data_IF_340788064756
#
_entry.id   IF_340788064756
#
_cell.length_a   1.000
_cell.length_b   1.000
_cell.length_c   1.000
_cell.angle_alpha   90.00
_cell.angle_beta   90.00
_cell.angle_gamma   90.00
#
_symmetry.space_group_name_H-M   'P 1'
#
loop_
_entity.id
_entity.type
_entity.pdbx_description
1 polymer ?
#
# COMPACT_ATOMS: atom_id res chain seq x y z
N UNK A 1 -11.58 -9.26 39.27
CA UNK A 1 -10.68 -8.39 38.78
C UNK A 1 -10.28 -8.69 37.41
N UNK A 2 -11.02 -9.72 36.64
CA UNK A 2 -11.00 -10.07 35.45
C UNK A 2 -11.84 -9.21 34.30
N UNK A 3 -12.99 -8.69 34.96
CA UNK A 3 -13.79 -7.89 34.05
C UNK A 3 -13.55 -6.07 34.22
N UNK A 4 -12.45 -5.65 35.04
CA UNK A 4 -12.10 -4.22 34.80
C UNK A 4 -10.63 -4.01 34.63
N UNK A 5 -10.33 -5.00 34.08
CA UNK A 5 -8.90 -5.23 33.45
C UNK A 5 -9.44 -5.32 31.75
N UNK A 6 -10.80 -5.97 31.60
CA UNK A 6 -11.63 -5.88 30.24
C UNK A 6 -12.00 -4.84 29.92
N UNK A 7 -13.00 -4.22 31.10
CA UNK A 7 -13.36 -3.06 30.41
C UNK A 7 -12.40 -1.55 30.30
N UNK A 8 -10.89 -1.51 30.92
CA UNK A 8 -9.82 -0.83 30.51
C UNK A 8 -8.97 -1.00 29.31
N UNK A 9 -9.06 -1.97 28.54
CA UNK A 9 -8.32 -2.23 27.84
C UNK A 9 -9.46 -2.11 26.26
N UNK A 10 -10.73 -2.39 26.45
CA UNK A 10 -11.89 -1.74 25.75
C UNK A 10 -12.05 -0.30 25.60
N UNK A 11 -11.79 0.27 26.27
CA UNK A 11 -11.66 2.13 26.61
C UNK A 11 -10.73 2.73 25.79
N UNK A 12 -9.35 1.78 26.39
CA UNK A 12 -7.88 2.53 25.67
C UNK A 12 -8.62 2.18 24.07
N UNK A 13 -8.78 0.77 23.73
CA UNK A 13 -8.85 0.94 22.39
C UNK A 13 -9.95 2.03 21.43
N UNK A 14 -11.31 2.18 22.22
CA UNK A 14 -12.08 2.84 22.07
C UNK A 14 -11.64 4.36 21.66
N UNK A 15 -10.68 4.69 23.06
CA UNK A 15 -9.83 6.65 22.60
C UNK A 15 -9.01 5.99 21.38
N UNK A 16 -8.17 5.16 21.37
CA UNK A 16 -7.36 5.42 19.83
C UNK A 16 -8.47 4.89 18.52
N UNK A 17 -9.46 4.43 18.63
CA UNK A 17 -10.71 4.71 17.36
C UNK A 17 -11.07 6.36 17.27
N UNK A 18 -11.59 6.99 18.66
CA UNK A 18 -11.65 8.30 18.57
C UNK A 18 -10.16 9.13 17.65
N UNK A 19 -8.96 8.60 18.28
CA UNK A 19 -7.99 9.71 18.05
C UNK A 19 -8.14 9.05 16.29
N UNK A 20 -8.06 8.10 15.68
CA UNK A 20 -8.26 7.91 14.74
C UNK A 20 -9.39 8.52 13.55
N UNK A 21 -10.73 8.71 14.15
CA UNK A 21 -11.60 9.25 13.49
C UNK A 21 -11.02 11.23 13.69
N UNK A 22 -10.68 11.42 14.33
CA UNK A 22 -10.29 12.89 14.00
C UNK A 22 -9.36 13.38 13.21
N UNK A 23 -7.94 12.53 13.20
CA UNK A 23 -6.86 12.14 12.16
C UNK A 23 -7.77 12.18 11.12
N UNK A 24 -8.19 11.05 10.74
CA UNK A 24 -8.97 11.05 9.55
C UNK A 24 -9.88 12.29 9.02
N UNK A 25 -10.14 13.04 9.74
CA UNK A 25 -10.93 14.15 9.66
C UNK A 25 -9.76 15.43 8.97
N UNK A 26 -8.46 15.06 9.67
CA UNK A 26 -7.48 16.20 9.62
C UNK A 26 -7.09 16.01 8.34
N UNK A 27 -6.96 14.64 7.77
CA UNK A 27 -6.58 14.62 6.65
C UNK A 27 -7.53 14.77 5.49
N UNK A 28 -8.42 14.48 5.40
CA UNK A 28 -9.44 15.12 4.12
C UNK A 28 -9.31 16.89 4.81
N UNK A 29 -9.28 17.46 5.53
CA UNK A 29 -9.46 18.76 5.69
C UNK A 29 -8.00 19.36 4.55
N UNK A 30 -6.67 18.39 4.94
CA UNK A 30 -5.79 18.62 4.37
C UNK A 30 -5.32 18.56 2.53
N UNK A 31 -6.52 17.31 2.57
CA UNK A 31 -6.40 17.17 1.01
C UNK A 31 -7.20 17.82 0.24
N UNK A 32 -8.59 17.90 0.60
CA UNK A 32 -9.81 18.72 0.22
C UNK A 32 -8.41 20.56 -0.14
N UNK A 33 -7.70 20.68 0.88
CA UNK A 33 -6.72 22.32 0.59
C UNK A 33 -5.63 21.81 -0.40
N UNK A 34 -4.77 21.14 -0.15
CA UNK A 34 -3.88 20.99 -1.01
C UNK A 34 -4.30 20.88 -2.27
N UNK A 35 -5.90 20.57 -3.22
CA UNK A 35 -6.11 20.23 -4.59
C UNK A 35 -6.32 22.15 -4.87
N UNK A 36 -6.57 23.04 -3.77
CA UNK A 36 -6.98 24.52 -3.57
C UNK A 36 -5.58 24.88 -4.39
N UNK A 37 -4.13 24.29 -3.56
CA UNK A 37 -3.07 24.97 -3.78
C UNK A 37 -2.03 24.43 -5.03
N UNK A 38 -2.37 22.92 -4.99
CA UNK A 38 -1.59 22.13 -5.88
C UNK A 38 -1.65 22.71 -7.79
N UNK A 39 -0.28 23.40 -7.84
CA UNK A 39 -0.53 23.60 -9.70
C UNK A 39 -0.37 22.58 -10.08
N UNK A 40 0.43 21.00 -9.82
CA UNK A 40 0.77 20.39 -10.73
C UNK A 40 -0.26 19.22 -10.87
N UNK A 41 -1.15 18.84 -12.27
CA UNK A 41 -1.72 18.35 -12.40
C UNK A 41 -1.79 16.98 -12.10
N UNK A 42 -0.84 16.17 -11.99
CA UNK A 42 -0.40 15.01 -11.89
C UNK A 42 -0.34 14.87 -10.48
N UNK A 43 0.02 15.44 -9.46
CA UNK A 43 0.26 15.46 -8.22
C UNK A 43 -1.33 15.84 -7.65
N UNK A 44 -2.32 16.62 -8.41
CA UNK A 44 -3.25 16.71 -8.02
C UNK A 44 -4.45 16.13 -8.15
N UNK A 45 -4.00 14.72 -9.27
CA UNK A 45 -4.98 13.87 -9.52
C UNK A 45 -4.43 12.77 -8.38
N UNK A 46 -3.33 12.45 -7.89
CA UNK A 46 -3.31 11.71 -7.09
C UNK A 46 -3.73 11.87 -5.46
N UNK A 47 -3.53 13.00 -4.99
CA UNK A 47 -4.52 13.82 -3.90
C UNK A 47 -5.68 13.74 -4.18
N UNK A 48 -6.75 14.13 -5.40
CA UNK A 48 -7.84 13.68 -5.43
C UNK A 48 -8.36 12.34 -5.54
N UNK A 49 -7.36 11.46 -5.50
CA UNK A 49 -7.90 10.00 -5.29
C UNK A 49 -7.57 9.34 -4.30
N UNK A 50 -6.62 10.18 -3.73
CA UNK A 50 -6.44 9.95 -2.20
C UNK A 50 -7.92 10.69 -0.84
N UNK A 51 -8.30 11.53 -1.74
CA UNK A 51 -9.23 12.40 -0.72
C UNK A 51 -10.65 11.43 -0.63
N UNK A 52 -10.95 10.86 -2.00
CA UNK A 52 -11.74 9.60 -2.63
C UNK A 52 -11.89 8.79 -1.49
N UNK A 53 -10.61 8.15 -1.49
CA UNK A 53 -10.74 7.02 -0.81
C UNK A 53 -10.51 6.92 0.62
N UNK A 54 -10.22 8.27 0.82
CA UNK A 54 -10.31 8.96 2.60
C UNK A 54 -11.55 9.10 2.89
N UNK A 55 -12.58 9.80 2.44
CA UNK A 55 -13.95 9.70 2.60
C UNK A 55 -14.55 8.70 2.54
N UNK A 56 -14.45 7.33 2.11
CA UNK A 56 -14.70 6.16 2.70
C UNK A 56 -14.10 5.28 3.10
N UNK A 57 -13.01 5.84 3.93
CA UNK A 57 -12.33 5.29 5.22
C UNK A 57 -13.19 6.06 6.52
N UNK A 58 -13.11 7.41 6.19
CA UNK A 58 -14.19 7.44 7.62
C UNK A 58 -15.69 6.90 7.57
N UNK A 59 -16.14 6.48 6.35
CA UNK A 59 -17.08 6.08 6.47
C UNK A 59 -17.05 5.14 6.84
N UNK A 60 -16.34 3.84 6.91
CA UNK A 60 -15.94 2.94 7.57
C UNK A 60 -15.33 2.57 8.39
N UNK A 61 -14.62 3.67 9.00
CA UNK A 61 -14.03 3.76 10.56
C UNK A 61 -15.29 4.13 11.40
N UNK A 62 -16.59 5.12 11.21
CA UNK A 62 -17.84 5.05 11.67
C UNK A 62 -18.17 3.96 11.89
N UNK A 63 -18.29 3.11 11.13
CA UNK A 63 -18.68 1.97 11.20
C UNK A 63 -18.10 0.34 12.08
N UNK A 64 -17.19 0.86 12.32
CA UNK A 64 -16.12 0.28 13.14
C UNK A 64 -16.18 0.63 14.56
N UNK A 65 -16.40 2.17 14.43
CA UNK A 65 -16.69 2.71 16.22
C UNK A 65 -18.43 2.40 16.51
N UNK A 66 -19.50 1.81 15.66
CA UNK A 66 -20.91 1.50 15.71
C UNK A 66 -20.05 -0.08 16.06
N UNK A 67 -19.75 -0.81 15.56
CA UNK A 67 -19.77 -2.19 15.70
C UNK A 67 -18.89 -2.56 16.91
N UNK A 68 -17.84 -1.85 17.31
CA UNK A 68 -17.03 -1.66 18.42
C UNK A 68 -17.60 -1.23 19.77
N UNK A 69 -19.26 -0.65 19.76
CA UNK A 69 -20.36 -0.64 20.60
C UNK A 69 -19.34 0.58 21.98
N UNK A 70 -18.70 1.17 21.68
CA UNK A 70 -17.93 2.28 22.57
C UNK A 70 -17.28 3.34 21.61
N UNK A 71 -18.11 4.63 21.81
CA UNK A 71 -17.75 5.75 21.28
C UNK A 71 -16.85 6.77 21.73
N UNK A 72 -15.53 6.95 21.78
CA UNK A 72 -14.79 7.58 22.58
C UNK A 72 -14.37 8.59 22.12
N UNK A 73 -14.27 9.82 22.92
CA UNK A 73 -13.76 11.01 21.82
C UNK A 73 -12.03 11.06 22.08
N UNK A 74 -11.18 11.67 20.83
CA UNK A 74 -10.03 11.54 20.84
C UNK A 74 -9.04 12.56 21.90
N UNK A 75 -8.24 11.84 22.61
CA UNK A 75 -7.17 12.53 23.78
C UNK A 75 -7.29 13.72 23.43
N UNK A 76 -6.81 15.00 25.03
CA UNK A 76 -7.05 16.37 24.73
C UNK A 76 -5.39 16.66 23.45
N UNK A 77 -4.68 15.53 24.05
CA UNK A 77 -3.05 16.02 23.35
C UNK A 77 -3.38 15.75 22.11
N UNK A 78 -3.93 15.10 21.50
CA UNK A 78 -4.61 15.05 19.66
C UNK A 78 -4.97 15.25 19.58
N UNK A 79 -6.17 16.82 20.24
CA UNK A 79 -6.86 17.27 19.26
C UNK A 79 -6.00 18.79 19.36
N UNK A 80 -5.08 18.86 20.41
CA UNK A 80 -4.17 20.11 20.60
C UNK A 80 -3.01 19.83 19.35
N UNK A 81 -2.46 18.36 18.83
CA UNK A 81 -1.62 18.46 17.85
C UNK A 81 -2.63 18.65 16.42
N UNK A 82 -3.55 17.78 16.17
CA UNK A 82 -4.41 18.25 15.41
C UNK A 82 -5.26 20.01 14.88
N UNK A 83 -5.02 20.56 15.78
CA UNK A 83 -5.67 22.22 15.87
C UNK A 83 -4.46 22.95 15.65
N UNK A 84 -2.91 22.34 16.37
CA UNK A 84 -1.79 23.33 15.78
C UNK A 84 -1.49 23.17 14.09
N UNK A 85 -1.47 21.19 13.67
CA UNK A 85 -1.72 21.35 11.90
C UNK A 85 -2.10 21.96 10.68
N UNK A 86 -3.50 21.89 11.56
CA UNK A 86 -4.61 22.75 10.76
C UNK A 86 -4.24 24.44 10.81
N UNK A 87 -3.43 25.02 11.48
CA UNK A 87 -2.66 26.26 12.09
C UNK A 87 -1.99 26.19 10.85
N UNK A 88 -0.80 25.14 10.79
CA UNK A 88 0.39 25.11 10.36
C UNK A 88 -0.43 25.05 8.93
N UNK A 89 -0.99 24.25 8.17
CA UNK A 89 -1.37 24.20 7.41
C UNK A 89 -2.03 25.88 6.78
N UNK A 90 -2.86 26.20 7.85
CA UNK A 90 -3.50 27.49 7.40
C UNK A 90 -2.62 28.29 6.61
N UNK A 91 -1.29 28.42 7.40
CA UNK A 91 -0.23 29.32 7.19
C UNK A 91 0.32 29.39 6.01
N UNK A 92 1.31 30.68 5.52
CA UNK A 92 2.40 30.60 4.64
C UNK A 92 3.87 30.35 5.22
N UNK A 93 3.92 30.01 6.69
CA UNK A 93 5.09 29.33 7.27
C UNK A 93 5.34 28.08 6.17
N UNK A 94 4.86 27.27 6.30
CA UNK A 94 4.98 26.10 5.15
C UNK A 94 5.06 26.47 4.00
N UNK A 95 5.74 26.00 2.86
CA UNK A 95 5.70 25.81 1.95
C UNK A 95 4.96 24.90 1.36
N UNK A 96 4.52 23.93 0.11
CA UNK A 96 3.13 23.32 0.17
C UNK A 96 4.57 22.37 -0.18
N UNK A 97 5.42 22.01 -0.12
CA UNK A 97 6.37 20.62 -0.24
C UNK A 97 6.52 20.04 1.72
N UNK A 98 6.65 21.07 2.47
CA UNK A 98 6.37 20.97 3.72
C UNK A 98 4.46 20.86 4.50
N UNK A 99 3.92 21.20 3.53
CA UNK A 99 2.65 20.72 3.86
C UNK A 99 2.14 19.18 3.89
N UNK A 100 2.72 18.71 2.65
CA UNK A 100 2.65 18.04 2.06
C UNK A 100 3.32 16.74 2.83
N UNK A 101 4.52 17.42 3.88
CA UNK A 101 5.64 16.05 4.23
C UNK A 101 4.76 16.46 5.82
N UNK A 102 4.07 16.76 6.02
CA UNK A 102 3.52 16.74 7.36
C UNK A 102 1.94 15.99 7.33
N UNK A 103 1.47 16.00 6.00
CA UNK A 103 0.15 15.06 6.06
C UNK A 103 1.04 13.27 5.99
N UNK A 104 2.21 13.43 5.33
CA UNK A 104 2.17 12.42 5.52
C UNK A 104 2.86 11.35 6.59
N UNK A 105 2.96 12.05 7.25
CA UNK A 105 3.67 11.94 8.97
C UNK A 105 2.19 11.61 9.60
N UNK A 106 0.84 12.39 9.30
CA UNK A 106 -0.17 11.81 9.78
C UNK A 106 -0.86 10.58 9.33
N UNK A 107 -0.31 10.77 7.74
CA UNK A 107 -0.87 9.15 7.22
C UNK A 107 -0.02 7.86 8.07
N UNK A 108 1.32 8.30 8.23
CA UNK A 108 2.01 7.13 9.05
C UNK A 108 1.26 7.32 10.33
N UNK A 109 0.60 8.14 10.89
CA UNK A 109 0.61 8.13 12.38
C UNK A 109 -1.18 7.16 12.67
N UNK A 110 -2.03 7.26 11.10
CA UNK A 110 -2.76 6.98 11.03
C UNK A 110 -3.04 4.76 10.85
N UNK A 111 -1.91 4.85 9.71
CA UNK A 111 -1.54 3.48 9.52
C UNK A 111 -1.09 2.59 11.29
N UNK A 112 -0.24 3.44 12.04
CA UNK A 112 0.09 2.89 12.86
C UNK A 112 -0.81 2.87 13.91
N UNK A 113 -1.79 3.63 14.22
CA UNK A 113 -2.97 3.67 14.72
C UNK A 113 -3.96 2.29 14.89
N UNK A 114 -4.26 2.00 13.45
CA UNK A 114 -4.40 1.05 13.31
C UNK A 114 -4.54 -0.87 13.29
N UNK A 115 -2.67 -0.61 13.27
CA UNK A 115 -2.51 -1.67 13.07
C UNK A 115 -2.47 -1.84 14.54
N UNK A 116 -1.89 -1.11 16.17
CA UNK A 116 -1.87 -1.24 17.05
C UNK A 116 -3.22 -1.87 17.84
N UNK A 117 -4.47 -0.93 17.22
CA UNK A 117 -5.95 -1.75 17.93
C UNK A 117 -5.65 -2.95 17.08
N UNK A 118 -5.51 -3.25 16.11
CA UNK A 118 -5.85 -4.75 15.38
C UNK A 118 -4.80 -5.85 16.13
N UNK A 119 -3.44 -5.09 16.46
CA UNK A 119 -2.93 -5.93 17.54
C UNK A 119 -3.27 -6.50 18.97
N UNK A 120 -3.57 -5.16 19.04
CA UNK A 120 -4.37 -5.66 20.95
C UNK A 120 -5.65 -6.07 20.39
N UNK A 121 -6.23 -6.24 19.66
CA UNK A 121 -7.83 -6.72 19.53
C UNK A 121 -7.35 -8.31 19.13
N UNK A 122 -6.32 -8.86 18.86
CA UNK A 122 -6.08 -10.50 19.24
C UNK A 122 -5.80 -10.91 20.80
N UNK A 123 -5.20 -9.59 21.26
CA UNK A 123 -5.56 -9.78 22.83
C UNK A 123 -6.31 -9.95 23.77
N UNK A 124 -7.65 -9.39 23.18
CA UNK A 124 -8.84 -8.79 24.02
C UNK A 124 -10.03 -10.00 24.05
N UNK A 125 -10.30 -10.19 22.97
CA UNK A 125 -11.66 -11.15 22.21
C UNK A 125 -11.54 -11.25 20.89
N UNK A 126 -12.10 -12.51 20.32
CA UNK A 126 -13.02 -12.72 18.93
C UNK A 126 -14.05 -11.83 18.16
N UNK A 127 -14.49 -11.66 20.02
CA UNK A 127 -16.00 -9.98 19.00
C UNK A 127 -14.91 -8.93 19.03
N UNK A 128 -14.22 -8.41 19.72
CA UNK A 128 -13.52 -7.38 19.22
C UNK A 128 -13.11 -7.33 17.97
N UNK A 129 -12.17 -8.40 17.73
CA UNK A 129 -11.77 -9.08 16.29
C UNK A 129 -12.73 -8.70 15.22
N UNK A 130 -14.05 -9.22 15.04
CA UNK A 130 -14.94 -9.19 14.25
C UNK A 130 -15.18 -7.54 14.23
N UNK A 131 -15.47 -6.98 15.31
CA UNK A 131 -16.51 -5.43 15.17
C UNK A 131 -14.99 -4.80 14.49
N UNK A 132 -13.50 -4.84 14.84
CA UNK A 132 -12.47 -4.34 14.03
C UNK A 132 -12.13 -4.36 12.42
N UNK A 133 -12.69 -5.60 12.03
CA UNK A 133 -12.55 -6.14 11.01
C UNK A 133 -12.37 -5.17 9.29
N UNK A 134 -13.19 -4.03 9.40
CA UNK A 134 -13.09 -3.34 8.46
C UNK A 134 -11.34 -2.08 8.85
N UNK A 135 -11.24 -2.39 9.55
CA UNK A 135 -9.77 -1.66 9.53
C UNK A 135 -8.70 -1.76 9.05
N UNK A 136 -8.37 -3.16 8.73
CA UNK A 136 -7.40 -3.79 7.44
C UNK A 136 -7.42 -3.23 6.29
N UNK A 137 -9.12 -2.96 5.73
CA UNK A 137 -9.13 -2.23 4.89
C UNK A 137 -8.36 -0.57 4.71
N UNK A 138 -9.13 0.17 5.57
CA UNK A 138 -8.47 1.27 5.65
C UNK A 138 -6.76 1.30 6.15
N UNK A 139 -5.94 0.36 6.43
CA UNK A 139 -4.90 0.54 7.09
C UNK A 139 -3.94 0.19 5.67
N UNK A 140 -4.22 -1.24 4.84
CA UNK A 140 -4.37 -1.67 3.15
C UNK A 140 -4.14 0.12 2.74
N UNK A 141 -5.04 0.73 2.37
CA UNK A 141 -5.30 2.12 1.59
C UNK A 141 -4.33 3.08 1.97
N UNK A 142 -4.43 3.56 3.35
CA UNK A 142 -2.95 4.58 4.07
C UNK A 142 -2.04 3.76 3.71
N UNK A 143 -1.92 2.54 3.69
CA UNK A 143 -0.14 1.96 3.12
C UNK A 143 0.11 2.78 2.03
N UNK A 144 -0.77 2.25 0.63
CA UNK A 144 -0.67 2.81 -0.40
C UNK A 144 -0.46 3.85 -0.73
N UNK A 145 -1.18 5.04 0.39
CA UNK A 145 -0.95 6.36 0.14
C UNK A 145 -0.05 6.57 0.36
N UNK A 146 0.81 6.56 1.63
CA UNK A 146 2.51 6.84 2.24
C UNK A 146 2.92 6.83 0.99
N UNK A 147 3.06 5.61 0.11
CA UNK A 147 3.68 5.36 -0.94
C UNK A 147 3.79 6.56 -2.27
N UNK A 148 2.21 6.48 -2.26
CA UNK A 148 2.55 7.65 -3.11
C UNK A 148 2.58 9.26 -2.60
N UNK A 149 2.22 9.71 -1.30
CA UNK A 149 3.11 10.65 -0.74
C UNK A 149 4.31 10.83 -0.77
N UNK A 150 5.79 9.49 -0.60
CA UNK A 150 6.86 9.21 -0.83
C UNK A 150 7.07 10.03 -2.93
N UNK A 151 6.03 9.86 -3.30
CA UNK A 151 5.95 10.27 -5.00
C UNK A 151 5.98 11.76 -5.01
N UNK A 152 4.85 12.15 -4.53
CA UNK A 152 5.06 13.85 -4.46
C UNK A 152 6.06 14.33 -3.86
N UNK A 153 6.53 13.82 -2.43
CA UNK A 153 6.89 14.65 -1.93
C UNK A 153 9.12 14.45 -2.60
N UNK A 154 9.32 13.62 -3.21
CA UNK A 154 10.70 13.34 -3.68
C UNK A 154 10.47 14.50 -4.92
N UNK A 155 8.98 14.89 -5.74
CA UNK A 155 9.29 15.50 -7.18
C UNK A 155 8.84 17.17 -6.56
N UNK A 156 8.49 17.06 -5.49
CA UNK A 156 8.15 18.70 -4.67
C UNK A 156 9.74 19.09 -4.15
N UNK A 157 10.09 17.99 -3.25
CA UNK A 157 11.55 18.53 -2.60
C UNK A 157 12.63 18.97 -3.75
N UNK A 158 12.42 17.83 -5.03
CA UNK A 158 13.99 18.25 -5.95
C UNK A 158 13.46 19.70 -6.42
N UNK A 159 11.66 20.31 -6.44
CA UNK A 159 11.49 21.35 -7.08
C UNK A 159 12.05 22.62 -5.74
N UNK A 160 11.78 22.15 -5.36
CA UNK A 160 12.24 22.96 -3.79
C UNK A 160 13.20 22.93 -3.49
N UNK A 161 14.40 22.83 -3.53
CA UNK A 161 15.58 22.71 -2.86
C UNK A 161 16.70 23.00 -4.50
N UNK A 162 15.91 22.91 -5.35
CA UNK A 162 16.85 22.97 -7.24
C UNK A 162 16.17 24.18 -7.79
N UNK A 163 15.04 24.29 -7.87
CA UNK A 163 14.52 24.95 -8.40
C UNK A 163 13.80 23.96 -10.44
N UNK A 164 14.43 22.88 -10.05
CA UNK A 164 14.15 21.94 -11.56
C UNK A 164 13.04 21.06 -11.19
N UNK A 165 12.69 20.60 -12.15
CA UNK A 165 11.92 19.22 -12.33
C UNK A 165 12.91 18.06 -11.82
N UNK A 166 12.33 17.26 -11.39
CA UNK A 166 13.35 16.12 -11.18
C UNK A 166 13.54 15.24 -12.35
N UNK A 167 14.70 15.18 -12.60
CA UNK A 167 15.11 14.73 -13.89
C UNK A 167 14.58 13.31 -14.33
N UNK A 168 14.33 12.59 -13.62
CA UNK A 168 12.98 11.07 -13.89
C UNK A 168 11.90 11.06 -12.88
N UNK A 169 10.63 10.51 -13.17
CA UNK A 169 9.86 10.92 -11.97
C UNK A 169 9.79 9.25 -10.86
N UNK A 170 8.67 8.79 -10.60
CA UNK A 170 8.29 8.00 -9.81
C UNK A 170 9.52 7.18 -9.92
N UNK A 171 9.84 6.68 -10.54
CA UNK A 171 10.28 5.37 -11.02
C UNK A 171 11.94 5.28 -11.05
N UNK A 172 12.44 6.02 -10.17
CA UNK A 172 13.98 6.13 -9.47
C UNK A 172 13.61 4.99 -8.06
N UNK A 173 13.14 4.99 -7.18
CA UNK A 173 12.31 4.49 -6.23
C UNK A 173 12.44 2.97 -6.32
N UNK A 174 12.45 2.59 -7.53
CA UNK A 174 12.05 1.20 -8.56
C UNK A 174 13.40 0.43 -8.07
N UNK A 175 14.83 1.14 -9.07
CA UNK A 175 15.71 0.79 -8.96
C UNK A 175 16.58 1.15 -7.55
N UNK A 176 16.57 2.02 -7.29
CA UNK A 176 17.03 2.54 -5.53
C UNK A 176 16.85 1.72 -4.66
N UNK A 177 15.26 1.10 -4.58
CA UNK A 177 14.78 0.05 -3.67
C UNK A 177 15.60 -1.42 -4.20
N UNK A 178 15.47 -1.78 -5.39
CA UNK A 178 16.38 -3.25 -5.81
C UNK A 178 17.26 -3.18 -5.64
N UNK A 179 17.95 -1.88 -5.40
CA UNK A 179 19.26 -1.67 -5.55
C UNK A 179 19.64 -2.15 -4.06
N UNK A 180 19.11 -1.52 -3.31
CA UNK A 180 19.13 -1.83 -1.53
C UNK A 180 19.01 -3.20 -1.36
N UNK A 181 18.09 -3.91 -2.00
CA UNK A 181 17.97 -4.83 -1.36
C UNK A 181 18.74 -6.12 -2.56
N UNK A 182 19.40 -5.79 -3.45
CA UNK A 182 20.43 -6.57 -4.30
C UNK A 182 21.80 -6.52 -3.41
N UNK A 183 21.84 -5.25 -2.88
CA UNK A 183 23.81 -5.42 -2.07
C UNK A 183 24.11 -4.71 -3.13
N UNK A 184 24.08 -3.85 -4.39
CA UNK A 184 24.65 -2.64 -4.26
C UNK A 184 25.54 -1.89 -3.41
N UNK A 185 26.44 -1.90 -2.82
CA UNK A 185 27.20 -1.50 -1.89
C UNK A 185 26.93 -0.08 -1.74
N UNK A 186 26.05 1.16 -1.44
CA UNK A 186 26.61 2.30 -0.69
C UNK A 186 27.74 2.34 0.50
N UNK A 187 28.51 2.55 0.52
CA UNK A 187 29.70 1.94 1.75
C UNK A 187 29.05 3.56 2.66
N UNK A 188 28.50 2.65 4.09
CA UNK A 188 28.61 3.56 5.21
C UNK A 188 27.28 3.49 5.66
N UNK A 189 26.09 2.28 5.22
CA UNK A 189 24.76 2.12 6.12
C UNK A 189 25.10 0.77 6.54
N UNK A 190 24.72 0.31 7.89
CA UNK A 190 23.93 -1.01 8.22
C UNK A 190 22.67 -1.36 7.40
N UNK A 191 22.88 -2.28 6.54
CA UNK A 191 21.42 -3.31 6.23
C UNK A 191 20.81 -2.95 6.50
N UNK A 192 19.36 -2.06 5.82
CA UNK A 192 18.38 -2.40 6.68
C UNK A 192 17.85 -3.73 6.60
N UNK A 193 16.88 -4.43 7.24
CA UNK A 193 16.77 -5.65 7.24
C UNK A 193 15.43 -5.83 6.86
N UNK A 194 15.42 -6.43 5.33
CA UNK A 194 14.21 -6.38 4.48
C UNK A 194 13.32 -7.62 4.78
N UNK A 195 12.27 -7.29 5.27
CA UNK A 195 11.41 -8.91 5.47
C UNK A 195 10.50 -9.24 4.35
N UNK A 196 10.20 -10.47 3.90
CA UNK A 196 9.31 -10.99 2.77
C UNK A 196 8.21 -9.98 2.93
N UNK A 197 7.16 -9.62 4.10
CA UNK A 197 6.54 -8.56 3.58
C UNK A 197 6.74 -7.52 3.37
N UNK A 198 7.57 -6.85 3.56
CA UNK A 198 8.14 -5.37 3.12
C UNK A 198 8.43 -6.00 1.82
N UNK A 199 8.99 -6.71 0.59
CA UNK A 199 9.47 -7.04 -0.47
C UNK A 199 7.91 -7.33 -1.25
N UNK A 200 7.07 -7.82 -0.74
CA UNK A 200 5.96 -7.98 -1.50
C UNK A 200 5.07 -6.75 -1.55
N UNK A 201 4.64 -6.10 -0.37
CA UNK A 201 4.12 -4.68 0.07
C UNK A 201 5.04 -3.89 -1.24
N UNK A 202 6.19 -3.68 -1.62
CA UNK A 202 7.00 -3.39 -2.26
C UNK A 202 6.29 -3.28 -3.81
N UNK A 203 5.81 -4.87 -4.22
CA UNK A 203 5.61 -4.96 -5.59
C UNK A 203 4.57 -4.63 -5.41
N UNK A 204 3.51 -4.74 -4.65
CA UNK A 204 2.39 -4.59 -5.27
C UNK A 204 2.06 -2.67 -5.11
N UNK A 205 2.97 -1.91 -3.97
CA UNK A 205 2.48 -0.65 -4.42
C UNK A 205 3.48 0.14 -5.64
N UNK A 206 4.19 -1.06 -6.10
CA UNK A 206 4.90 -0.33 -7.57
C UNK A 206 3.63 -0.66 -8.59
N UNK A 207 3.54 -1.58 -8.33
CA UNK A 207 1.81 -2.29 -9.54
C UNK A 207 0.92 -1.12 -9.64
N UNK A 208 0.78 -0.64 -8.34
CA UNK A 208 -0.29 0.07 -7.99
C UNK A 208 -0.33 1.55 -8.59
N UNK A 209 0.88 2.16 -8.42
CA UNK A 209 1.54 3.16 -8.69
C UNK A 209 1.25 3.49 -10.41
N UNK A 210 2.11 1.81 -11.41
CA UNK A 210 2.78 2.13 -12.54
C UNK A 210 0.86 2.18 -13.59
N UNK A 211 -0.06 1.60 -12.88
CA UNK A 211 -1.39 1.21 -13.10
C UNK A 211 -2.29 2.99 -12.80
N UNK A 212 -2.14 3.45 -12.04
CA UNK A 212 -2.73 4.52 -12.00
C UNK A 212 -2.27 6.03 -12.63
N UNK A 213 -0.31 5.58 -12.96
CA UNK A 213 -0.25 6.53 -13.91
C UNK A 213 -0.54 5.79 -15.37
N UNK A 214 -0.50 4.90 -15.76
CA UNK A 214 -1.20 4.51 -16.90
C UNK A 214 -2.97 5.08 -16.68
N UNK A 215 -3.51 4.83 -16.03
CA UNK A 215 -4.94 4.86 -15.96
C UNK A 215 -5.08 6.87 -16.45
N UNK A 216 -4.56 7.33 -15.59
CA UNK A 216 -4.22 8.87 -15.82
C UNK A 216 -3.76 9.56 -17.39
N UNK A 217 -2.84 8.82 -17.93
CA UNK A 217 -2.27 8.91 -18.83
C UNK A 217 -3.13 9.31 -20.32
N UNK A 218 -3.05 10.29 -20.79
CA UNK A 218 -3.55 10.42 -22.48
C UNK A 218 -2.88 10.37 -23.38
N UNK A 219 -1.28 10.58 -23.04
CA UNK A 219 -0.07 10.00 -23.82
C UNK A 219 -0.10 8.54 -24.16
N UNK A 220 -0.62 8.22 -25.21
CA UNK A 220 -0.30 6.61 -25.73
C UNK A 220 1.10 6.02 -25.40
N UNK A 221 2.38 6.37 -25.46
CA UNK A 221 3.63 6.11 -25.44
C UNK A 221 3.79 5.71 -23.96
N UNK A 222 3.73 6.81 -22.93
CA UNK A 222 3.36 6.53 -21.53
C UNK A 222 2.17 5.42 -21.06
N UNK A 223 1.15 5.46 -21.91
CA UNK A 223 0.21 4.13 -21.57
C UNK A 223 1.43 3.00 -21.75
N UNK A 224 1.69 2.31 -22.92
CA UNK A 224 2.31 1.36 -23.34
C UNK A 224 3.83 1.04 -22.72
N UNK A 225 4.48 2.32 -21.98
CA UNK A 225 5.50 1.98 -21.29
C UNK A 225 5.02 1.36 -19.94
N UNK A 226 4.11 2.18 -19.05
CA UNK A 226 3.45 1.97 -17.98
C UNK A 226 3.09 0.30 -18.11
N UNK A 227 2.21 -0.05 -19.36
CA UNK A 227 1.54 -1.56 -19.17
C UNK A 227 2.73 -2.41 -19.72
N UNK A 228 3.56 -2.18 -19.87
CA UNK A 228 5.41 -3.05 -20.82
C UNK A 228 5.50 -3.47 -18.84
N UNK A 229 5.89 -2.00 -18.31
CA UNK A 229 6.73 -1.85 -17.15
C UNK A 229 5.63 -3.08 -15.41
N UNK A 230 3.97 -2.89 -16.00
CA UNK A 230 2.84 -3.93 -15.11
C UNK A 230 2.99 -5.40 -15.61
N UNK A 231 3.31 -5.61 -16.88
CA UNK A 231 3.09 -6.93 -17.27
C UNK A 231 4.70 -7.60 -16.71
N UNK A 232 5.71 -6.57 -16.65
CA UNK A 232 7.02 -7.44 -16.76
C UNK A 232 6.63 -7.67 -14.99
N UNK A 233 6.59 -6.95 -14.08
CA UNK A 233 6.46 -6.46 -12.62
C UNK A 233 5.71 -7.73 -12.13
N UNK A 234 4.59 -7.89 -12.20
CA UNK A 234 3.14 -8.49 -12.50
C UNK A 234 3.91 -10.03 -12.21
N UNK A 235 4.27 -10.31 -13.53
CA UNK A 235 4.93 -11.81 -14.15
C UNK A 235 5.54 -12.36 -12.75
N UNK A 236 6.94 -11.50 -12.86
CA UNK A 236 7.92 -11.60 -11.78
C UNK A 236 7.51 -11.80 -10.55
N UNK A 237 6.37 -10.78 -9.95
CA UNK A 237 6.19 -10.80 -8.74
C UNK A 237 5.32 -12.19 -8.54
N UNK A 238 4.06 -12.23 -9.31
CA UNK A 238 3.68 -14.27 -9.06
C UNK A 238 4.48 -15.20 -9.17
N UNK A 239 5.21 -14.95 -10.01
CA UNK A 239 5.88 -16.25 -10.32
C UNK A 239 7.11 -16.41 -9.24
N UNK A 240 7.20 -15.84 -8.35
CA UNK A 240 8.34 -15.93 -7.18
C UNK A 240 7.69 -15.97 -6.27
N UNK A 241 6.35 -15.85 -5.99
CA UNK A 241 5.52 -15.80 -4.80
C UNK A 241 5.14 -17.84 -4.79
N UNK A 242 4.73 -18.13 -6.20
CA UNK A 242 4.45 -19.12 -6.49
C UNK A 242 5.48 -20.32 -6.33
N UNK A 243 6.95 -20.15 -6.42
CA UNK A 243 7.71 -20.60 -6.80
C UNK A 243 8.36 -20.59 -4.68
N UNK A 244 8.21 -19.35 -4.40
CA UNK A 244 9.19 -19.43 -3.13
C UNK A 244 8.19 -19.07 -1.69
N UNK A 245 7.10 -18.11 -2.29
CA UNK A 245 6.47 -17.58 -0.98
C UNK A 245 5.33 -19.02 -0.67
N UNK A 246 4.25 -19.04 -1.35
CA UNK A 246 3.37 -20.29 -1.05
C UNK A 246 3.63 -21.62 -0.83
N UNK A 247 4.89 -21.72 -1.02
CA UNK A 247 5.10 -23.53 -0.07
C UNK A 247 5.69 -23.33 1.13
N UNK A 248 6.00 -22.32 1.68
CA UNK A 248 6.93 -22.00 3.14
C UNK A 248 5.14 -21.77 3.68
N UNK A 249 4.48 -20.78 2.86
CA UNK A 249 3.46 -20.68 4.33
C UNK A 249 2.07 -21.33 4.31
N UNK A 250 2.35 -22.62 3.11
CA UNK A 250 0.97 -23.84 2.67
C UNK A 250 0.84 -24.48 4.35
N UNK A 251 1.73 -24.58 4.91
CA UNK A 251 1.65 -25.45 6.11
C UNK A 251 0.97 -24.74 7.63
N UNK A 252 0.70 -23.05 7.21
CA UNK A 252 0.54 -22.76 8.75
C UNK A 252 -1.03 -21.82 7.91
N UNK A 253 -0.56 -21.55 6.59
CA UNK A 253 -2.07 -20.63 5.93
C UNK A 253 -3.00 -21.44 5.44
N UNK A 254 -2.87 -22.36 5.34
CA UNK A 254 -3.69 -23.54 5.30
C UNK A 254 -3.81 -23.71 3.45
N UNK A 255 -4.17 -25.12 3.02
CA UNK A 255 -4.32 -25.91 1.56
C UNK A 255 -5.11 -24.60 0.77
N UNK A 256 -6.43 -24.73 1.46
CA UNK A 256 -7.26 -24.06 0.75
C UNK A 256 -7.00 -22.50 0.36
N UNK A 257 -6.35 -21.84 1.41
CA UNK A 257 -6.10 -20.83 1.17
C UNK A 257 -4.95 -20.76 0.28
N UNK A 258 -4.10 -21.03 0.29
CA UNK A 258 -3.41 -21.09 -0.26
C UNK A 258 -3.47 -21.32 -2.06
N UNK A 259 -4.00 -22.67 -2.28
CA UNK A 259 -4.58 -23.26 -3.76
C UNK A 259 -5.38 -22.14 -4.30
N UNK A 260 -6.28 -21.73 -3.30
CA UNK A 260 -7.08 -20.10 -4.20
C UNK A 260 -5.89 -18.93 -4.50
N UNK A 261 -4.99 -18.82 -3.43
CA UNK A 261 -4.10 -17.78 -4.28
C UNK A 261 -3.37 -18.26 -5.79
N UNK A 262 -3.38 -19.46 -5.96
CA UNK A 262 -2.30 -20.22 -7.47
C UNK A 262 -3.85 -20.23 -8.22
N UNK A 263 -4.79 -20.35 -7.90
CA UNK A 263 -5.72 -20.40 -9.01
C UNK A 263 -6.27 -19.16 -9.51
N UNK A 264 -6.38 -17.95 -8.21
CA UNK A 264 -6.39 -16.56 -8.43
C UNK A 264 -5.55 -16.26 -10.07
N UNK A 265 -4.00 -16.31 -9.59
CA UNK A 265 -2.87 -16.04 -10.81
C UNK A 265 -3.05 -16.90 -12.22
N UNK A 266 -3.85 -17.94 -11.92
CA UNK A 266 -3.85 -18.79 -12.95
C UNK A 266 -5.32 -17.94 -14.07
N UNK A 267 -6.08 -17.22 -13.69
CA UNK A 267 -6.98 -16.69 -13.95
C UNK A 267 -6.19 -15.50 -14.83
N UNK A 268 -5.74 -14.97 -14.64
CA UNK A 268 -5.02 -13.72 -15.02
C UNK A 268 -4.23 -13.79 -16.12
N UNK A 269 -3.79 -15.19 -16.79
CA UNK A 269 -3.08 -16.02 -17.75
C UNK A 269 -3.99 -15.16 -18.65
N UNK A 270 -5.39 -15.73 -19.01
CA UNK A 270 -5.71 -15.69 -20.44
C UNK A 270 -6.58 -14.42 -20.45
N UNK A 271 -6.83 -13.65 -19.39
CA UNK A 271 -7.08 -11.70 -18.88
C UNK A 271 -5.97 -11.11 -19.75
N UNK A 272 -4.43 -11.42 -19.33
CA UNK A 272 -3.50 -10.70 -19.79
C UNK A 272 -2.71 -10.50 -21.93
N UNK A 273 -3.15 -12.42 -21.71
CA UNK A 273 -3.11 -12.41 -23.29
C UNK A 273 -4.08 -11.71 -24.31
N UNK A 274 -5.22 -11.82 -24.03
CA UNK A 274 -6.14 -10.60 -24.15
C UNK A 274 -6.02 -9.36 -24.45
N UNK A 275 -5.63 -8.88 -23.01
CA UNK A 275 -4.72 -7.29 -23.53
C UNK A 275 -4.18 -7.10 -24.11
N UNK A 276 -3.37 -8.04 -24.10
CA UNK A 276 -1.89 -7.48 -24.85
C UNK A 276 -2.68 -7.70 -26.79
N UNK A 277 -3.42 -7.89 -27.15
CA UNK A 277 -4.27 -8.03 -28.48
C UNK A 277 -5.04 -6.52 -29.05
N UNK A 278 -5.16 -5.77 -27.47
CA UNK A 278 -6.25 -4.46 -27.50
C UNK A 278 -4.82 -3.72 -27.98
N UNK A 279 -5.32 -2.28 -28.44
CA UNK A 279 -4.21 -1.50 -28.85
C UNK A 279 -4.27 -0.18 -27.58
N UNK A 280 -3.29 0.01 -26.68
CA UNK A 280 -3.35 0.92 -26.12
C UNK A 280 -3.64 2.26 -25.48
N UNK A 281 -3.94 2.82 -26.83
CA UNK A 281 -4.70 4.44 -27.19
C UNK A 281 -5.84 3.71 -26.90
N UNK A 282 -6.62 2.93 -27.08
CA UNK A 282 -7.76 2.79 -27.14
C UNK A 282 -8.69 3.03 -25.69
N UNK A 283 -10.32 4.15 -25.57
CA UNK A 283 -10.83 3.43 -24.53
C UNK A 283 -11.32 2.40 -24.00
N UNK A 284 -11.38 1.15 -24.90
CA UNK A 284 -11.29 -0.50 -25.05
C UNK A 284 -9.86 -1.12 -23.75
N UNK A 285 -8.70 -0.64 -24.23
CA UNK A 285 -7.83 -1.05 -23.47
C UNK A 285 -7.82 -0.80 -21.59
N UNK A 286 -8.24 0.45 -21.86
CA UNK A 286 -8.00 1.10 -20.28
C UNK A 286 -9.02 0.57 -19.59
N UNK A 287 -10.36 0.28 -20.10
CA UNK A 287 -11.97 -0.30 -19.51
C UNK A 287 -11.27 -1.39 -19.02
N UNK A 288 -10.81 -2.53 -19.78
CA UNK A 288 -10.76 -4.30 -19.81
C UNK A 288 -9.59 -4.29 -18.81
N UNK A 289 -8.45 -3.09 -19.07
CA UNK A 289 -7.30 -3.19 -18.05
C UNK A 289 -7.76 -3.22 -16.42
N UNK A 290 -8.70 -2.15 -16.38
CA UNK A 290 -9.50 -1.72 -14.94
C UNK A 290 -10.29 -2.98 -14.36
N UNK A 291 -10.68 -3.68 -15.30
CA UNK A 291 -11.69 -5.07 -14.60
C UNK A 291 -10.71 -6.06 -14.21
N UNK A 292 -9.31 -6.58 -14.93
CA UNK A 292 -8.65 -7.24 -14.71
C UNK A 292 -7.92 -6.65 -13.39
N UNK A 293 -7.71 -5.47 -13.48
CA UNK A 293 -7.16 -4.65 -12.42
C UNK A 293 -7.53 -4.67 -10.83
N UNK A 294 -9.42 -4.89 -10.43
CA UNK A 294 -10.13 -4.87 -9.76
C UNK A 294 -10.21 -6.56 -9.35
N UNK A 295 -9.03 -7.39 -10.31
CA UNK A 295 -8.92 -8.54 -9.43
C UNK A 295 -8.00 -8.78 -8.72
N UNK A 296 -7.09 -8.19 -9.14
CA UNK A 296 -5.46 -7.83 -8.60
C UNK A 296 -5.70 -7.54 -7.62
N UNK A 297 -6.41 -5.99 -7.54
CA UNK A 297 -6.41 -5.39 -5.66
C UNK A 297 -7.14 -6.32 -5.06
N UNK A 298 -7.99 -7.05 -5.32
CA UNK A 298 -8.55 -7.80 -4.38
C UNK A 298 -7.58 -9.04 -3.81
N UNK A 299 -6.82 -9.67 -5.30
CA UNK A 299 -5.99 -10.69 -4.48
C UNK A 299 -4.68 -10.03 -3.69
N UNK A 300 -4.20 -8.67 -3.92
CA UNK A 300 -3.09 -8.03 -2.88
C UNK A 300 -4.12 -7.83 -1.79
N UNK A 301 -5.08 -7.26 -1.74
CA UNK A 301 -6.16 -7.33 -0.50
C UNK A 301 -6.13 -8.67 0.87
N UNK A 302 -6.67 -10.05 -0.14
CA UNK A 302 -6.42 -10.92 0.85
C UNK A 302 -4.81 -11.30 1.11
N UNK A 303 -3.56 -11.22 0.44
CA UNK A 303 -2.63 -11.27 0.89
C UNK A 303 -1.89 -10.49 1.86
N UNK A 304 -2.21 -9.42 1.68
CA UNK A 304 -1.72 -8.60 2.68
C UNK A 304 -2.76 -8.38 4.05
N UNK A 305 -4.02 -8.84 4.13
CA UNK A 305 -4.83 -8.67 5.39
C UNK A 305 -4.86 -10.02 6.06
N UNK A 306 -4.46 -11.06 5.29
CA UNK A 306 -4.34 -12.38 5.77
C UNK A 306 -2.94 -12.77 5.35
N UNK A 307 -2.67 -13.87 4.52
CA UNK A 307 -1.24 -14.11 4.14
C UNK A 307 -0.26 -13.64 4.95
N UNK A 308 0.22 -12.35 4.81
CA UNK A 308 0.82 -11.50 5.43
C UNK A 308 1.45 -11.11 6.92
N UNK A 309 -0.36 -11.37 7.27
CA UNK A 309 -0.65 -11.33 9.24
C UNK A 309 -0.35 -13.16 9.43
N UNK A 310 -0.21 -14.15 8.41
CA UNK A 310 0.07 -15.30 8.59
C UNK A 310 1.23 -15.46 9.15
N UNK A 311 2.46 -14.54 8.07
CA UNK A 311 3.60 -14.99 8.24
C UNK A 311 4.08 -14.38 9.41
N UNK A 312 3.52 -13.01 9.40
CA UNK A 312 3.88 -12.24 11.79
C UNK A 312 4.12 -13.04 12.09
N UNK A 313 2.80 -13.92 12.14
CA UNK A 313 2.56 -14.82 13.68
C UNK A 313 3.10 -15.91 13.43
N UNK A 314 3.97 -16.61 12.32
CA UNK A 314 4.60 -18.47 12.22
C UNK A 314 5.63 -18.01 12.07
N UNK A 315 6.43 -16.94 11.93
CA UNK A 315 7.84 -17.03 10.84
C UNK A 315 8.58 -15.78 12.50
N UNK A 316 9.70 -16.32 12.80
CA UNK A 316 10.94 -15.58 13.02
C UNK A 316 11.52 -14.26 12.08
N UNK A 317 11.77 -12.69 12.61
CA UNK A 317 12.56 -11.99 12.02
C UNK A 317 13.46 -12.17 11.36
N UNK A 318 14.30 -13.52 11.45
CA UNK A 318 15.16 -13.99 10.52
C UNK A 318 14.66 -15.42 9.73
N UNK A 319 13.75 -16.07 9.75
CA UNK A 319 13.32 -16.57 8.66
C UNK A 319 12.69 -15.56 7.67
N UNK A 320 11.85 -14.52 7.87
CA UNK A 320 11.36 -13.62 6.93
C UNK A 320 12.18 -12.84 6.03
N UNK A 321 13.52 -12.45 7.04
CA UNK A 321 14.52 -11.57 6.24
C UNK A 321 15.07 -12.86 5.06
N UNK A 322 15.36 -13.88 5.22
CA UNK A 322 15.50 -15.22 4.54
C UNK A 322 15.02 -15.31 3.04
N UNK A 323 13.67 -15.46 3.59
CA UNK A 323 12.69 -15.81 2.54
C UNK A 323 12.65 -14.35 2.00
N UNK A 324 12.30 -13.16 2.24
CA UNK A 324 13.00 -12.71 1.47
C UNK A 324 14.19 -11.61 0.52
N UNK A 325 15.48 -12.45 0.84
CA UNK A 325 16.43 -12.78 -0.09
C UNK A 325 16.03 -13.89 -0.91
N UNK A 326 15.62 -14.79 -0.51
CA UNK A 326 15.51 -16.04 -1.98
C UNK A 326 13.95 -15.48 -2.67
N UNK A 327 13.06 -14.57 -2.75
CA UNK A 327 11.77 -13.99 -2.99
C UNK A 327 12.77 -13.19 -4.17
N UNK A 328 13.42 -12.20 -3.94
CA UNK A 328 14.31 -11.53 -4.61
C UNK A 328 14.94 -11.57 -5.41
N UNK A 329 15.97 -12.98 -5.34
CA UNK A 329 17.17 -13.57 -6.30
C UNK A 329 16.48 -14.10 -7.04
N UNK A 330 14.96 -14.55 -6.91
CA UNK A 330 14.37 -15.35 -8.05
C UNK A 330 13.48 -14.42 -8.87
N UNK A 331 13.09 -13.63 -8.49
CA UNK A 331 12.95 -11.97 -9.00
C UNK A 331 13.72 -11.95 -10.29
N UNK A 332 15.10 -11.72 -9.77
CA UNK A 332 16.24 -11.24 -10.50
C UNK A 332 16.59 -12.32 -11.94
N UNK A 333 16.49 -13.69 -11.42
CA UNK A 333 16.40 -14.65 -11.93
C UNK A 333 15.25 -14.71 -13.20
N UNK A 334 14.61 -14.31 -13.15
CA UNK A 334 13.01 -14.79 -14.14
C UNK A 334 13.57 -13.17 -14.98
N UNK A 335 13.73 -12.33 -14.64
CA UNK A 335 14.00 -11.07 -15.31
C UNK A 335 14.91 -10.72 -15.78
N UNK A 336 16.38 -11.68 -15.57
CA UNK A 336 16.98 -11.76 -16.58
C UNK A 336 17.01 -12.84 -17.47
N UNK A 337 16.12 -13.82 -17.53
CA UNK A 337 15.37 -14.89 -18.40
C UNK A 337 14.77 -14.29 -19.87
N UNK A 338 14.18 -12.78 -19.34
CA UNK A 338 13.12 -12.74 -20.27
C UNK A 338 11.89 -12.98 -20.76
N UNK A 339 11.37 -12.61 -19.62
CA UNK A 339 9.93 -13.83 -19.36
C UNK A 339 8.77 -13.07 -20.54
N UNK A 340 9.23 -13.09 -21.61
CA UNK A 340 8.03 -12.42 -22.69
C UNK A 340 7.11 -14.03 -22.24
N UNK A 341 7.68 -15.33 -21.89
CA UNK A 341 7.06 -16.21 -21.72
C UNK A 341 6.86 -16.79 -20.55
N UNK A 342 6.35 -16.20 -19.56
CA UNK A 342 5.77 -16.99 -17.87
C UNK A 342 4.54 -17.51 -18.74
N UNK A 343 3.79 -16.69 -18.79
CA UNK A 343 2.30 -17.13 -19.75
C UNK A 343 2.42 -18.03 -20.20
N UNK A 344 3.58 -18.14 -21.58
CA UNK A 344 3.74 -19.67 -22.39
C UNK A 344 4.60 -20.94 -21.40
N UNK A 345 4.86 -20.65 -19.72
CA UNK A 345 5.46 -21.79 -19.47
C UNK A 345 4.69 -22.25 -18.72
N UNK A 346 3.38 -21.32 -17.92
CA UNK A 346 2.05 -22.00 -17.28
C UNK A 346 1.38 -23.23 -18.00
N UNK A 347 1.08 -22.42 -19.12
CA UNK A 347 0.55 -23.57 -20.33
C UNK A 347 1.02 -24.91 -20.41
N UNK A 348 2.20 -25.12 -19.98
CA UNK A 348 2.99 -26.45 -20.34
C UNK A 348 3.08 -27.34 -19.34
N UNK A 349 2.61 -26.72 -17.67
CA UNK A 349 3.05 -27.29 -16.43
C UNK A 349 1.36 -27.77 -16.19
#
# INVERSE_FOLDING_TARGET
MVAVLDDTKKNSMAVKLGDMKLLQQLLLDNEERFLLECTDGEIAGIISRMLNDDRKNLALLNTVVDQFGLEKNAEPTVLQTVEKVRQLMASEELSFFDKVFQHELLKHQQVMNGTTIHKAAQKVGADIMVAIRPLSAINSENRTHQEQLKGILEILGVRELTGQDADQGIWSRVQDAIAAITGAVTPGHEREKVTIQDAIRQDHNQLNILFTDLMQSNDSQKIQECFVKINQLLTVHIAAEEEVVYPQVRGFYGEENTQQLYDQHALWIPWWEELRLISPSTPEFKNRLREIWDHVTNHIRQEENTMLVAIDNNMSSKETEQLAARFVSVKNQLEKRNTGAYYSLRQNA
#
